data_IF_099791571629
#
_entry.id   IF_099791571629
#
_cell.length_a   1.000
_cell.length_b   1.000
_cell.length_c   1.000
_cell.angle_alpha   90.00
_cell.angle_beta   90.00
_cell.angle_gamma   90.00
#
_symmetry.space_group_name_H-M   'P 1'
#
loop_
_entity.id
_entity.type
_entity.pdbx_description
1 polymer ?
#
# COMPACT_ATOMS: atom_id res chain seq x y z
N UNK A 1 1.67 -10.69 8.36
CA UNK A 1 1.19 -11.59 6.73
C UNK A 1 0.34 -10.99 5.65
N UNK A 2 0.14 -11.20 4.54
CA UNK A 2 -0.73 -9.66 3.65
C UNK A 2 -2.34 -10.42 3.78
N UNK A 3 -2.50 -11.73 4.23
CA UNK A 3 -4.15 -12.32 4.87
C UNK A 3 -5.05 -11.59 3.67
N UNK A 4 -4.76 -11.89 2.39
CA UNK A 4 -5.55 -11.79 0.93
C UNK A 4 -6.99 -11.98 1.17
N UNK A 5 -8.04 -10.86 0.69
CA UNK A 5 -8.93 -11.22 1.13
C UNK A 5 -10.52 -10.34 -0.05
N UNK A 6 -9.17 -10.07 -0.77
CA UNK A 6 -10.02 -9.43 -2.15
C UNK A 6 -9.02 -9.55 -3.19
N UNK A 7 -9.57 -8.68 -4.59
CA UNK A 7 -9.25 -9.22 -5.68
C UNK A 7 -7.77 -8.39 -6.00
N UNK A 8 -8.11 -6.92 -5.41
CA UNK A 8 -7.04 -6.24 -6.14
C UNK A 8 -5.78 -6.61 -4.76
N UNK A 9 -5.91 -7.11 -3.89
CA UNK A 9 -4.97 -7.95 -2.67
C UNK A 9 -3.80 -9.14 -3.84
N UNK A 10 -4.87 -9.54 -4.77
CA UNK A 10 -3.54 -10.35 -5.54
C UNK A 10 -2.84 -9.10 -6.77
N UNK A 11 -3.46 -8.29 -6.80
CA UNK A 11 -2.64 -7.51 -7.83
C UNK A 11 -1.57 -6.72 -7.28
N UNK A 12 -1.90 -6.21 -6.08
CA UNK A 12 -0.82 -5.60 -5.45
C UNK A 12 0.39 -6.42 -5.36
N UNK A 13 -0.04 -7.78 -4.89
CA UNK A 13 1.01 -8.58 -4.29
C UNK A 13 2.22 -8.37 -5.75
N UNK A 14 1.56 -8.57 -6.63
CA UNK A 14 2.22 -8.92 -8.50
C UNK A 14 3.01 -7.38 -8.84
N UNK A 15 2.36 -6.44 -7.71
CA UNK A 15 3.23 -4.94 -8.33
C UNK A 15 4.42 -5.13 -7.00
N UNK A 16 3.93 -5.51 -5.67
CA UNK A 16 4.99 -5.41 -4.34
C UNK A 16 6.50 -6.17 -4.27
N UNK A 17 5.85 -7.37 -5.20
CA UNK A 17 6.96 -8.68 -4.78
C UNK A 17 8.13 -8.65 -6.30
N UNK A 18 8.59 -6.98 -6.45
CA UNK A 18 9.59 -6.82 -7.23
C UNK A 18 10.67 -5.90 -6.35
N UNK A 19 12.18 -6.11 -6.68
CA UNK A 19 13.18 -5.55 -6.20
C UNK A 19 13.21 -4.34 -5.40
N UNK A 20 12.48 -3.34 -6.22
CA UNK A 20 12.66 -2.22 -6.19
C UNK A 20 11.57 -1.73 -4.77
N UNK A 21 10.19 -2.48 -5.20
CA UNK A 21 9.05 -2.34 -3.67
C UNK A 21 9.47 -2.93 -2.67
N UNK A 22 10.09 -4.43 -2.89
CA UNK A 22 10.67 -5.33 -1.65
C UNK A 22 12.03 -4.36 -0.99
N UNK A 23 12.84 -3.18 -1.69
CA UNK A 23 13.53 -2.58 -0.87
C UNK A 23 13.54 -1.46 -0.12
N UNK A 24 12.13 -1.04 -0.31
CA UNK A 24 11.44 -0.16 0.16
C UNK A 24 10.43 -0.30 1.37
N UNK A 25 10.52 -2.05 1.72
CA UNK A 25 9.73 -2.24 2.48
C UNK A 25 8.35 -2.36 2.40
N UNK A 26 7.58 -2.24 0.98
CA UNK A 26 6.40 -1.43 0.65
C UNK A 26 5.62 -2.65 0.54
N UNK A 27 6.06 -4.09 0.09
CA UNK A 27 4.91 -5.30 0.39
C UNK A 27 4.97 -5.56 1.93
N UNK A 28 5.57 -5.25 3.20
CA UNK A 28 5.76 -5.44 4.54
C UNK A 28 4.05 -4.27 4.97
N UNK A 29 4.70 -2.99 4.63
CA UNK A 29 4.05 -1.63 4.97
C UNK A 29 2.34 -1.76 4.55
N UNK A 30 1.90 -2.27 3.09
CA UNK A 30 1.09 -2.92 2.32
C UNK A 30 -0.20 -4.15 3.29
N UNK A 31 0.81 -5.10 3.83
CA UNK A 31 0.61 -6.25 4.57
C UNK A 31 -0.07 -5.15 6.30
N UNK A 32 0.86 -4.64 6.64
CA UNK A 32 0.56 -4.17 7.99
C UNK A 32 -0.80 -2.89 8.16
N UNK A 33 -0.63 -2.31 6.92
CA UNK A 33 -1.42 -1.18 6.70
C UNK A 33 -3.29 -1.67 6.80
N UNK A 34 -2.94 -2.77 5.91
CA UNK A 34 -4.44 -4.11 5.55
C UNK A 34 -4.58 -4.34 7.07
N UNK A 35 -4.02 -4.75 7.78
CA UNK A 35 -4.51 -5.70 8.68
C UNK A 35 -4.53 -4.56 9.93
N UNK A 36 -4.66 -3.51 9.54
CA UNK A 36 -4.50 -2.34 11.02
C UNK A 36 -3.62 -2.53 12.22
N UNK A 37 -2.32 -3.03 11.32
CA UNK A 37 -0.97 -3.18 12.34
C UNK A 37 -0.24 -2.30 12.43
N UNK A 38 -0.48 -0.81 11.20
CA UNK A 38 0.61 -0.02 11.10
C UNK A 38 -0.40 1.43 10.65
N UNK A 39 -0.42 2.58 10.93
CA UNK A 39 -1.33 3.72 10.14
C UNK A 39 -0.98 3.87 9.16
N UNK A 40 -1.57 4.35 8.49
CA UNK A 40 -1.51 5.05 7.18
C UNK A 40 -1.10 6.69 6.93
N UNK A 41 -0.18 6.83 7.07
CA UNK A 41 0.26 8.09 6.62
C UNK A 41 0.54 8.33 5.54
N UNK A 42 0.27 10.07 5.65
CA UNK A 42 -0.20 10.65 4.13
C UNK A 42 1.68 10.91 3.91
N UNK A 43 1.66 10.87 2.29
CA UNK A 43 2.84 11.14 1.92
C UNK A 43 3.35 12.69 2.18
N UNK A 44 2.55 13.63 2.41
CA UNK A 44 2.85 15.64 2.80
C UNK A 44 1.09 15.72 2.80
N UNK A 45 1.35 16.41 3.69
CA UNK A 45 -0.19 17.03 4.36
C UNK A 45 -0.81 17.66 3.79
N UNK A 46 -0.04 18.69 2.50
CA UNK A 46 -0.85 19.31 1.80
C UNK A 46 -1.33 18.38 0.45
N UNK A 47 -1.06 17.11 0.27
CA UNK A 47 -1.91 15.99 -0.83
C UNK A 47 -2.90 14.95 -0.09
N UNK A 48 -2.91 15.35 1.30
CA UNK A 48 -3.97 14.35 1.90
C UNK A 48 -5.65 13.67 1.71
N UNK A 49 -5.89 15.28 1.30
CA UNK A 49 -7.00 14.91 0.88
C UNK A 49 -7.36 14.51 -0.49
N UNK A 50 -6.00 15.18 -1.55
CA UNK A 50 -6.55 15.23 -3.16
C UNK A 50 -5.91 13.32 -3.40
N UNK A 51 -5.02 12.60 -2.34
CA UNK A 51 -4.98 11.42 -2.76
C UNK A 51 -5.53 10.79 -2.19
N UNK A 52 -6.16 11.21 -0.92
CA UNK A 52 -6.69 10.26 0.06
C UNK A 52 -7.32 8.93 -0.85
N UNK A 53 -8.70 9.59 -2.20
CA UNK A 53 -9.41 8.72 -2.80
C UNK A 53 -8.35 7.71 -3.73
N UNK A 54 -7.53 7.97 -4.07
CA UNK A 54 -6.41 7.36 -5.36
C UNK A 54 -5.64 6.39 -4.79
N UNK A 55 -4.82 6.77 -3.31
CA UNK A 55 -4.48 5.47 -2.54
C UNK A 55 -5.38 4.95 -1.40
N UNK A 56 -6.60 4.74 -1.62
CA UNK A 56 -7.40 3.92 -0.35
C UNK A 56 -7.02 2.47 -0.83
N UNK A 57 -6.95 2.23 -1.70
CA UNK A 57 -6.79 0.62 -2.61
C UNK A 57 -5.85 0.14 -1.86
N UNK A 58 -4.51 0.91 -1.96
CA UNK A 58 -3.16 0.50 -1.62
C UNK A 58 -3.02 1.18 -0.48
N UNK A 59 -3.50 1.47 0.26
CA UNK A 59 -3.32 1.59 2.04
C UNK A 59 -2.20 2.78 2.06
N UNK A 60 -2.18 3.82 1.36
CA UNK A 60 -1.39 5.06 1.16
C UNK A 60 -0.20 4.22 0.75
N UNK A 61 -0.02 3.48 -0.63
CA UNK A 61 1.26 3.03 -1.30
C UNK A 61 1.30 3.89 -2.66
N UNK A 62 2.20 4.44 -3.25
CA UNK A 62 1.85 4.11 -4.88
C UNK A 62 2.40 2.85 -5.31
N UNK A 63 1.78 2.39 -5.78
CA UNK A 63 2.81 0.82 -6.62
C UNK A 63 2.06 0.54 -7.73
N UNK A 64 1.01 1.62 -8.63
CA UNK A 64 0.91 1.01 -10.10
C UNK A 64 1.80 2.33 -10.60
N UNK A 65 1.52 2.73 -12.01
CA UNK A 65 1.84 3.45 -12.98
C UNK A 65 0.76 4.72 -13.36
#
# INVERSE_FOLDING_TARGET
LMKPDNFEDISAVIALYRPGPMGANSHTNYALRKNGLQEITPIHREFEESLAEILSTSYGLIIYQ
#
